data_IF_631013908001
#
_entry.id   IF_631013908001
#
_cell.length_a   1.000
_cell.length_b   1.000
_cell.length_c   1.000
_cell.angle_alpha   90.00
_cell.angle_beta   90.00
_cell.angle_gamma   90.00
#
_symmetry.space_group_name_H-M   'P 1'
#
loop_
_entity.id
_entity.type
_entity.pdbx_description
1 polymer ?
#
# COMPACT_ATOMS: atom_id res chain seq x y z
N UNK A 1 -31.71 -2.51 10.78
CA UNK A 1 -30.98 -1.15 11.15
C UNK A 1 -32.17 0.07 10.34
N UNK A 2 -32.71 0.87 11.00
CA UNK A 2 -33.42 1.93 10.36
C UNK A 2 -32.69 2.34 9.18
N UNK A 3 -32.82 2.71 8.02
CA UNK A 3 -32.77 3.23 6.72
C UNK A 3 -31.90 4.37 7.06
N UNK A 4 -33.00 5.44 7.86
CA UNK A 4 -32.25 7.02 7.87
C UNK A 4 -30.95 7.02 9.40
N UNK A 5 -30.98 5.73 9.78
CA UNK A 5 -30.00 5.84 10.39
C UNK A 5 -28.86 5.60 9.72
N UNK A 6 -28.99 4.61 8.97
CA UNK A 6 -27.52 4.43 7.74
C UNK A 6 -27.01 5.42 7.36
N UNK A 7 -28.31 6.47 6.66
CA UNK A 7 -27.97 7.24 5.19
C UNK A 7 -27.54 8.63 6.48
N UNK A 8 -28.06 8.59 7.53
CA UNK A 8 -27.15 9.71 8.65
C UNK A 8 -25.49 9.42 8.84
N UNK A 9 -25.14 8.02 9.29
CA UNK A 9 -24.02 8.08 9.49
C UNK A 9 -23.20 7.73 8.17
N UNK A 10 -23.94 7.12 6.91
CA UNK A 10 -22.48 7.00 6.07
C UNK A 10 -22.64 7.96 4.89
N UNK A 11 -23.99 8.95 5.06
CA UNK A 11 -24.09 10.10 3.87
C UNK A 11 -25.27 9.00 2.63
N UNK A 12 -26.16 9.81 1.95
CA UNK A 12 -26.50 9.22 0.92
C UNK A 12 -25.83 9.57 -0.22
N UNK A 13 -24.97 10.05 -0.28
CA UNK A 13 -23.57 9.67 -1.46
C UNK A 13 -23.34 8.97 -1.94
N UNK A 14 -22.76 8.29 -0.25
CA UNK A 14 -22.02 7.17 -0.52
C UNK A 14 -22.57 5.94 -0.67
N UNK A 15 -23.68 6.04 -0.51
CA UNK A 15 -24.98 5.15 -0.14
C UNK A 15 -25.28 4.80 -1.90
N UNK A 16 -25.33 5.94 -2.24
CA UNK A 16 -26.23 6.37 -3.70
C UNK A 16 -25.49 5.43 -4.95
N UNK A 17 -24.58 5.27 -4.90
CA UNK A 17 -23.68 4.27 -6.11
C UNK A 17 -24.25 2.83 -5.69
N UNK A 18 -24.55 2.19 -4.60
CA UNK A 18 -24.92 1.07 -4.41
C UNK A 18 -26.56 1.27 -4.96
N UNK A 19 -27.30 1.89 -4.25
CA UNK A 19 -28.47 1.70 -4.40
C UNK A 19 -28.66 1.68 -6.06
N UNK A 20 -27.94 2.46 -6.60
CA UNK A 20 -28.17 2.81 -8.22
C UNK A 20 -28.11 1.47 -8.83
N UNK A 21 -27.07 0.96 -8.28
CA UNK A 21 -26.17 -0.26 -8.68
C UNK A 21 -28.17 -1.17 -8.64
N UNK A 22 -28.11 -1.61 -7.64
CA UNK A 22 -29.53 -2.77 -7.10
C UNK A 22 -31.25 -1.99 -7.37
N UNK A 23 -30.82 -1.35 -8.18
CA UNK A 23 -32.05 -0.78 -8.40
C UNK A 23 -33.09 0.20 -7.80
N UNK A 24 -32.49 0.85 -6.46
CA UNK A 24 -33.28 1.34 -5.27
C UNK A 24 -33.25 -0.03 -5.01
N UNK A 25 -33.06 -1.31 -4.91
CA UNK A 25 -33.14 -1.96 -3.09
C UNK A 25 -32.05 -1.62 -2.64
N UNK A 26 -32.27 -1.01 -0.87
CA UNK A 26 -31.96 0.06 -0.22
C UNK A 26 -31.09 -1.29 0.79
N UNK A 27 -32.13 -2.45 0.67
CA UNK A 27 -31.30 -3.81 1.78
C UNK A 27 -30.32 -4.60 1.10
N UNK A 28 -30.04 -4.40 -0.50
CA UNK A 28 -29.05 -5.24 -1.11
C UNK A 28 -27.53 -4.21 -1.49
N UNK A 29 -28.09 -2.92 -1.84
CA UNK A 29 -27.09 -1.78 -1.73
C UNK A 29 -26.47 -1.97 -0.36
N UNK A 30 -27.45 -1.77 1.01
CA UNK A 30 -26.62 -1.83 2.21
C UNK A 30 -25.93 -3.66 2.24
N UNK A 31 -26.28 -4.42 1.73
CA UNK A 31 -25.18 -6.10 2.04
C UNK A 31 -23.85 -5.44 1.13
N UNK A 32 -24.29 -4.85 -0.36
CA UNK A 32 -22.96 -4.92 -0.99
C UNK A 32 -21.81 -3.69 -0.15
N UNK A 33 -22.45 -3.17 0.29
CA UNK A 33 -21.53 -1.66 1.35
C UNK A 33 -21.10 -2.73 2.14
N UNK A 34 -21.61 -3.48 2.49
CA UNK A 34 -20.79 -4.07 3.55
C UNK A 34 -19.70 -5.48 3.24
N UNK A 35 -19.90 -5.70 1.97
CA UNK A 35 -19.43 -6.66 1.21
C UNK A 35 -17.69 -5.93 0.50
N UNK A 36 -18.14 -4.63 0.53
CA UNK A 36 -17.23 -3.39 0.26
C UNK A 36 -16.18 -3.57 1.37
N UNK A 37 -16.61 -3.62 2.44
CA UNK A 37 -15.71 -2.71 3.76
C UNK A 37 -14.81 -5.12 4.11
N UNK A 38 -15.76 -5.91 3.78
CA UNK A 38 -15.25 -6.74 4.29
C UNK A 38 -14.24 -7.21 3.29
N UNK A 39 -13.94 -6.65 1.64
CA UNK A 39 -13.13 -7.52 1.25
C UNK A 39 -11.86 -6.59 1.05
N UNK A 40 -12.44 -4.88 1.47
CA UNK A 40 -11.31 -4.15 2.43
C UNK A 40 -9.97 -4.47 3.36
N UNK A 41 -10.75 -4.93 3.82
CA UNK A 41 -10.12 -5.67 5.26
C UNK A 41 -9.25 -6.63 5.06
N UNK A 42 -10.12 -7.51 4.12
CA UNK A 42 -9.05 -9.06 3.54
C UNK A 42 -8.10 -8.79 2.69
N UNK A 43 -7.63 -7.63 2.48
CA UNK A 43 -6.28 -6.72 2.02
C UNK A 43 -5.44 -6.55 2.71
N UNK A 44 -5.60 -5.80 3.94
CA UNK A 44 -4.64 -5.67 4.62
C UNK A 44 -3.76 -6.53 5.21
N UNK A 45 -3.55 -7.66 5.50
CA UNK A 45 -2.27 -8.36 5.82
C UNK A 45 -2.00 -8.00 4.45
N UNK A 46 -2.26 -8.62 3.53
CA UNK A 46 -0.86 -8.54 2.32
C UNK A 46 -0.64 -6.95 2.30
N UNK A 47 -1.22 -5.58 2.09
CA UNK A 47 -0.98 -4.40 2.40
C UNK A 47 0.42 -4.46 3.82
N UNK A 48 -0.18 -4.82 4.39
CA UNK A 48 1.01 -4.79 5.81
C UNK A 48 2.11 -5.29 5.55
N UNK A 49 2.52 -6.74 5.02
CA UNK A 49 3.40 -7.56 5.04
C UNK A 49 4.16 -6.37 3.95
N UNK A 50 4.00 -6.27 2.35
CA UNK A 50 4.23 -5.32 1.52
C UNK A 50 4.89 -4.10 1.69
N UNK A 51 4.05 -3.64 2.52
CA UNK A 51 4.44 -2.26 3.17
C UNK A 51 5.73 -2.12 4.32
N UNK A 52 5.97 -2.92 5.24
CA UNK A 52 7.00 -3.05 5.47
C UNK A 52 8.05 -3.71 5.37
N UNK A 53 7.68 -5.02 4.02
CA UNK A 53 8.91 -5.74 3.46
C UNK A 53 9.72 -4.28 2.55
N UNK A 54 8.94 -3.74 1.80
CA UNK A 54 9.19 -3.02 0.73
C UNK A 54 9.98 -2.03 1.73
N UNK A 55 9.34 -0.94 2.76
CA UNK A 55 10.67 -0.20 3.73
C UNK A 55 11.75 -0.94 3.71
N UNK A 56 12.18 -1.66 4.54
CA UNK A 56 13.16 -2.77 4.95
C UNK A 56 13.98 -2.60 4.13
N UNK A 57 13.71 -3.13 3.11
CA UNK A 57 14.60 -3.48 1.84
C UNK A 57 14.88 -2.03 1.20
N UNK A 58 14.33 -1.53 1.01
CA UNK A 58 15.03 -0.34 0.75
C UNK A 58 15.55 0.60 1.49
N UNK A 59 15.48 0.79 2.90
CA UNK A 59 16.15 1.08 3.78
C UNK A 59 17.55 0.67 4.01
N UNK A 60 17.55 -0.74 3.76
CA UNK A 60 18.82 -1.33 3.88
C UNK A 60 19.92 -1.21 2.71
N UNK A 61 19.33 -1.29 1.43
CA UNK A 61 20.03 -0.75 0.07
C UNK A 61 20.42 0.65 0.21
N UNK A 62 19.36 1.59 0.93
CA UNK A 62 20.17 3.02 1.17
C UNK A 62 21.52 3.16 2.10
N UNK A 63 21.22 2.81 3.10
CA UNK A 63 22.11 2.64 4.42
C UNK A 63 23.72 1.72 3.44
N UNK A 64 23.67 0.78 2.74
CA UNK A 64 24.71 0.42 2.32
C UNK A 64 25.35 1.59 0.94
N UNK A 65 24.13 2.24 0.76
CA UNK A 65 24.72 2.91 -0.50
C UNK A 65 25.49 3.84 0.18
N UNK A 66 24.87 4.95 1.02
CA UNK A 66 25.52 5.88 1.74
C UNK A 66 26.45 5.82 2.81
N UNK A 67 26.59 4.31 3.24
CA UNK A 67 27.33 3.80 4.44
C UNK A 67 27.04 4.82 6.03
N UNK A 68 25.75 4.63 5.69
CA UNK A 68 25.23 5.70 6.85
C UNK A 68 23.44 5.27 7.42
N UNK A 69 23.66 4.82 8.50
CA UNK A 69 22.20 4.90 9.33
C UNK A 69 21.26 5.36 9.02
N UNK A 70 21.61 6.61 9.14
CA UNK A 70 20.69 7.81 8.77
C UNK A 70 21.12 8.62 7.12
N UNK A 71 21.21 7.93 6.75
CA UNK A 71 21.09 8.31 5.07
C UNK A 71 20.44 9.21 4.61
N UNK A 72 18.83 9.54 5.13
CA UNK A 72 18.39 10.53 5.09
C UNK A 72 18.20 11.95 5.57
N UNK A 73 19.67 11.85 6.39
CA UNK A 73 20.26 13.21 6.98
C UNK A 73 21.79 13.32 5.56
N UNK A 74 21.76 12.49 5.29
CA UNK A 74 23.13 12.27 4.49
C UNK A 74 23.00 13.47 3.46
N UNK A 75 24.33 14.27 3.22
CA UNK A 75 24.59 14.89 2.24
C UNK A 75 24.26 15.28 1.03
N UNK A 76 25.07 13.89 0.71
CA UNK A 76 24.64 13.74 -0.71
C UNK A 76 23.29 13.00 -1.12
N UNK A 77 22.58 12.41 -0.26
CA UNK A 77 21.16 11.71 -0.20
C UNK A 77 20.00 13.14 -0.55
N UNK A 78 20.81 14.12 0.41
CA UNK A 78 19.32 15.25 0.49
C UNK A 78 19.64 16.03 -1.01
N UNK A 79 20.99 15.96 -1.84
CA UNK A 79 21.73 16.29 -2.87
C UNK A 79 20.99 15.88 -3.96
N UNK A 80 20.24 14.57 -3.79
CA UNK A 80 20.11 13.89 -5.03
C UNK A 80 18.37 13.32 -4.72
N UNK A 81 17.66 13.87 -3.89
CA UNK A 81 15.96 13.77 -3.74
C UNK A 81 15.61 15.24 -4.13
N UNK A 82 14.29 15.08 -3.96
CA UNK A 82 13.67 16.40 -4.39
C UNK A 82 12.68 16.92 -2.80
N UNK A 83 12.44 17.67 -2.82
CA UNK A 83 11.86 18.78 -1.79
C UNK A 83 10.42 17.61 -1.06
N UNK A 84 10.06 17.15 -1.84
CA UNK A 84 8.82 15.62 -1.83
C UNK A 84 9.03 15.07 -0.25
N UNK A 85 10.80 14.48 -0.53
CA UNK A 85 11.20 13.24 0.69
C UNK A 85 11.78 14.04 1.52
N UNK A 86 12.26 15.56 1.54
CA UNK A 86 12.58 16.55 2.55
C UNK A 86 11.87 16.57 3.20
N UNK A 87 10.45 16.58 2.77
CA UNK A 87 9.56 17.49 3.46
C UNK A 87 8.77 16.25 4.37
N UNK A 88 8.56 15.10 3.40
CA UNK A 88 8.48 13.89 4.34
C UNK A 88 8.89 13.47 5.48
N UNK A 89 10.22 13.28 5.02
CA UNK A 89 11.59 13.42 6.41
C UNK A 89 11.18 13.98 7.88
N UNK A 90 11.12 15.24 7.66
CA UNK A 90 10.98 16.17 8.17
C UNK A 90 9.34 16.02 8.99
N UNK A 91 8.72 16.03 8.07
CA UNK A 91 6.73 15.49 8.60
C UNK A 91 7.04 14.28 9.48
N UNK A 92 7.72 13.52 9.11
CA UNK A 92 8.08 11.75 9.92
C UNK A 92 8.67 12.53 11.68
N UNK A 93 9.73 13.20 11.37
CA UNK A 93 10.46 13.93 12.28
C UNK A 93 9.59 14.70 13.51
N UNK A 94 8.81 15.81 13.03
CA UNK A 94 8.01 16.49 13.62
C UNK A 94 6.88 15.65 14.37
N UNK A 95 5.79 14.23 13.57
CA UNK A 95 5.31 13.46 14.43
C UNK A 95 6.00 13.08 15.84
N UNK A 96 6.96 12.64 15.34
CA UNK A 96 7.67 11.51 16.63
C UNK A 96 7.67 12.29 17.63
N UNK A 97 8.26 14.04 17.54
CA UNK A 97 8.53 14.79 18.53
C UNK A 97 7.13 15.54 19.16
N UNK A 98 5.76 15.38 18.29
CA UNK A 98 4.89 15.51 18.71
C UNK A 98 4.38 14.77 20.01
N UNK A 99 4.82 13.50 19.21
CA UNK A 99 4.40 12.66 20.37
C UNK A 99 5.33 12.27 22.01
N UNK A 100 6.30 13.15 22.23
CA UNK A 100 7.07 13.24 23.08
C UNK A 100 8.33 11.74 22.94
N UNK A 101 8.22 11.59 21.90
CA UNK A 101 9.56 10.27 21.83
C UNK A 101 10.71 10.89 21.25
N UNK A 102 11.38 10.35 21.23
CA UNK A 102 13.16 10.40 21.29
C UNK A 102 13.36 9.86 20.17
N UNK A 103 13.64 10.82 18.83
CA UNK A 103 13.90 10.23 17.55
C UNK A 103 15.11 9.56 17.42
N UNK A 104 14.66 8.36 16.52
CA UNK A 104 15.57 7.20 16.18
C UNK A 104 15.68 6.92 14.75
N UNK A 105 16.67 6.57 14.27
CA UNK A 105 16.35 5.51 12.71
C UNK A 105 15.07 4.89 12.52
N UNK A 106 14.96 3.95 13.52
CA UNK A 106 13.81 2.92 13.17
C UNK A 106 12.52 3.50 13.35
N UNK A 107 12.50 4.38 14.01
CA UNK A 107 11.48 5.31 14.55
C UNK A 107 11.25 6.29 13.22
N UNK A 108 12.08 6.96 12.17
CA UNK A 108 11.96 7.56 10.91
C UNK A 108 11.65 6.91 10.11
N UNK A 109 12.09 5.84 9.98
CA UNK A 109 12.29 5.11 8.79
C UNK A 109 10.52 4.31 9.00
N UNK A 110 10.12 4.03 10.51
CA UNK A 110 8.81 3.85 10.29
C UNK A 110 7.59 4.45 10.18
N UNK A 111 7.86 5.24 10.50
CA UNK A 111 7.12 7.46 10.14
C UNK A 111 6.93 7.08 8.93
N UNK A 112 7.73 6.92 7.74
CA UNK A 112 7.73 6.96 6.87
C UNK A 112 6.42 6.01 6.01
N UNK A 113 5.39 6.71 5.58
CA UNK A 113 4.38 6.02 4.32
C UNK A 113 4.70 5.08 3.22
N UNK A 114 4.03 4.42 2.88
CA UNK A 114 4.27 4.00 1.97
C UNK A 114 3.90 4.45 0.22
N UNK A 115 3.98 5.66 0.72
CA UNK A 115 4.10 6.71 -0.71
C UNK A 115 5.83 7.73 -0.52
N UNK A 116 5.88 7.40 0.69
CA UNK A 116 7.49 7.82 0.68
C UNK A 116 8.36 6.79 -0.07
N UNK A 117 8.37 5.76 0.38
CA UNK A 117 8.87 4.38 -0.22
C UNK A 117 8.90 4.59 -1.75
N UNK A 118 7.37 4.25 -2.44
CA UNK A 118 7.42 4.29 -3.34
C UNK A 118 8.06 5.67 -4.65
N UNK A 119 7.63 6.28 -3.74
CA UNK A 119 8.21 7.73 -4.84
C UNK A 119 9.44 7.25 -5.16
N UNK A 120 10.42 6.63 -4.43
CA UNK A 120 12.06 6.30 -4.63
C UNK A 120 11.82 5.68 -5.84
N UNK A 121 10.91 4.94 -6.47
CA UNK A 121 10.89 4.01 -7.85
C UNK A 121 10.94 4.99 -8.99
N UNK A 122 10.68 6.81 -8.79
CA UNK A 122 10.29 6.98 -9.87
C UNK A 122 11.09 7.05 -10.86
N UNK A 123 11.35 7.63 -11.64
CA UNK A 123 12.12 7.73 -13.09
C UNK A 123 13.37 9.04 -13.06
N UNK A 124 12.83 10.04 -12.21
CA UNK A 124 13.52 10.47 -11.85
C UNK A 124 15.05 10.35 -11.04
N UNK A 125 14.65 9.32 -10.18
CA UNK A 125 15.99 8.36 -9.18
C UNK A 125 15.75 7.64 -10.00
N UNK A 126 16.15 6.87 -11.55
CA UNK A 126 16.90 6.18 -12.15
C UNK A 126 17.99 6.32 -12.22
N UNK A 127 18.69 7.32 -12.75
CA UNK A 127 20.10 7.70 -12.81
C UNK A 127 20.59 7.31 -11.37
N UNK A 128 20.15 8.13 -10.61
CA UNK A 128 20.83 7.87 -8.84
C UNK A 128 20.91 6.85 -8.06
N UNK A 129 19.60 6.57 -7.45
CA UNK A 129 18.97 5.85 -6.80
C UNK A 129 18.98 4.20 -6.96
N UNK A 130 18.80 4.31 -8.53
CA UNK A 130 18.04 2.67 -8.79
C UNK A 130 19.37 1.84 -8.76
N UNK A 131 20.34 2.39 -9.36
CA UNK A 131 21.41 0.74 -9.63
C UNK A 131 21.54 0.28 -7.98
N UNK A 132 21.09 1.04 -6.66
CA UNK A 132 21.41 0.46 -5.74
C UNK A 132 19.92 -0.28 -5.09
N UNK A 133 19.17 0.66 -5.42
CA UNK A 133 17.61 -0.18 -4.95
C UNK A 133 17.43 -1.29 -5.35
N UNK A 134 17.82 -1.40 -7.01
CA UNK A 134 16.95 -2.74 -7.75
C UNK A 134 17.92 -4.18 -6.72
N UNK A 135 18.14 -3.47 -6.00
CA UNK A 135 18.95 -4.92 -4.90
C UNK A 135 17.87 -5.20 -3.38
N UNK A 136 17.24 -4.08 -3.71
CA UNK A 136 15.59 -4.53 -2.42
C UNK A 136 14.85 -5.64 -3.31
N UNK A 137 15.39 -5.81 -4.59
CA UNK A 137 14.26 -7.21 -5.01
C UNK A 137 15.04 -8.26 -5.17
N UNK A 138 15.46 -8.97 -4.30
CA UNK A 138 16.69 -10.03 -4.82
C UNK A 138 16.00 -11.40 -5.00
N UNK A 139 14.68 -11.56 -5.07
CA UNK A 139 13.75 -12.52 -5.86
C UNK A 139 13.47 -12.33 -6.85
N UNK A 140 13.16 -11.42 -7.74
CA UNK A 140 12.62 -10.44 -9.09
C UNK A 140 13.38 -10.55 -9.93
N UNK A 141 12.53 -11.86 -10.94
CA UNK A 141 13.51 -12.48 -11.88
C UNK A 141 14.55 -11.26 -12.97
N UNK A 142 15.56 -11.24 -13.46
CA UNK A 142 16.18 -10.06 -13.97
C UNK A 142 15.93 -9.59 -14.84
N UNK A 143 15.13 -10.17 -15.79
CA UNK A 143 14.52 -9.55 -17.04
C UNK A 143 13.24 -8.63 -16.72
N UNK A 144 12.53 -8.91 -15.18
CA UNK A 144 11.48 -8.43 -14.87
C UNK A 144 12.24 -6.52 -13.60
N UNK A 145 13.08 -7.01 -13.45
CA UNK A 145 13.93 -6.41 -12.43
C UNK A 145 14.59 -5.00 -12.97
N UNK A 146 13.31 -4.09 -13.39
CA UNK A 146 13.79 -2.72 -14.01
C UNK A 146 13.05 -1.53 -13.29
N UNK A 147 13.49 -0.73 -13.27
CA UNK A 147 13.10 0.75 -12.13
C UNK A 147 11.47 1.17 -13.23
N UNK A 148 11.07 1.12 -14.05
CA UNK A 148 9.45 0.99 -14.65
C UNK A 148 8.72 -0.22 -14.35
N UNK A 149 8.82 -1.08 -14.15
CA UNK A 149 8.04 -2.27 -13.44
C UNK A 149 7.92 -2.27 -12.22
N UNK A 150 9.24 -2.05 -11.60
CA UNK A 150 8.31 -1.83 -9.88
C UNK A 150 7.76 -0.67 -9.77
N UNK A 151 8.45 0.18 -10.47
CA UNK A 151 7.23 1.77 -10.00
C UNK A 151 6.04 1.46 -10.78
N UNK A 152 5.20 0.97 -11.80
CA UNK A 152 4.38 0.82 -12.15
C UNK A 152 3.56 -0.04 -11.11
N UNK A 153 4.16 -1.75 -10.40
CA UNK A 153 3.69 -2.56 -9.60
C UNK A 153 3.19 -1.93 -8.50
N UNK A 154 4.27 -1.42 -7.92
CA UNK A 154 4.37 -0.77 -6.42
C UNK A 154 3.49 0.53 -6.73
N UNK A 155 3.00 1.48 -7.90
CA UNK A 155 2.41 2.46 -7.73
C UNK A 155 1.18 2.02 -8.04
N UNK A 156 1.19 1.00 -8.14
CA UNK A 156 -0.39 -0.03 -8.93
C UNK A 156 -1.34 -0.22 -7.33
N UNK A 157 -0.37 -0.87 -6.11
CA UNK A 157 -0.57 -1.07 -5.18
C UNK A 157 -0.99 0.03 -4.25
N UNK A 158 -0.11 0.96 -4.01
CA UNK A 158 -0.48 2.27 -3.67
C UNK A 158 -1.63 2.73 -3.78
N UNK A 159 -2.44 2.72 -4.80
CA UNK A 159 -3.31 3.26 -5.22
C UNK A 159 -4.86 2.56 -4.66
N UNK A 160 -4.62 1.28 -5.09
CA UNK A 160 -5.51 0.90 -4.17
C UNK A 160 -5.63 0.65 -2.63
N UNK A 161 -4.41 0.65 -1.98
CA UNK A 161 -3.88 1.02 -0.34
C UNK A 161 -4.96 2.44 -0.20
N UNK A 162 -4.31 3.28 -0.84
CA UNK A 162 -5.25 4.65 -0.53
C UNK A 162 -6.53 4.50 -0.91
N UNK A 163 -7.46 4.05 -1.56
CA UNK A 163 -9.20 3.65 -2.27
C UNK A 163 -8.97 2.90 -0.16
N UNK A 164 -8.53 2.10 -0.10
CA UNK A 164 -8.93 1.20 0.69
C UNK A 164 -8.83 1.81 2.31
N UNK A 165 -7.97 3.02 2.67
CA UNK A 165 -7.79 2.98 3.64
C UNK A 165 -8.21 4.75 3.32
N UNK A 166 -8.83 5.55 2.20
CA UNK A 166 -10.01 6.78 2.39
C UNK A 166 -11.48 6.24 2.44
N UNK A 167 -11.43 4.92 2.76
CA UNK A 167 -13.11 3.72 2.88
C UNK A 167 -13.78 3.96 1.53
N UNK A 168 -12.80 4.28 0.55
CA UNK A 168 -13.86 4.46 -1.31
C UNK A 168 -14.17 2.66 -1.44
N UNK A 169 -15.36 3.12 -2.12
CA UNK A 169 -15.97 1.80 -2.99
C UNK A 169 -14.59 1.38 -3.62
N UNK A 170 -14.31 -0.18 -3.82
CA UNK A 170 -13.17 -0.69 -4.63
C UNK A 170 -13.91 -2.16 -4.97
N UNK A 171 -15.14 -2.40 -4.65
CA UNK A 171 -16.09 -3.53 -4.95
C UNK A 171 -16.27 -3.49 -6.46
N UNK A 172 -16.39 -2.84 -7.11
CA UNK A 172 -17.12 -2.43 -8.34
C UNK A 172 -16.17 -3.42 -9.63
N UNK A 173 -15.74 -4.04 -9.39
CA UNK A 173 -14.69 -4.98 -10.19
C UNK A 173 -13.44 -6.00 -9.37
N UNK A 174 -14.44 -6.89 -9.60
CA UNK A 174 -14.02 -8.47 -8.49
C UNK A 174 -12.46 -9.19 -9.28
N UNK A 175 -13.15 -9.03 -10.76
CA UNK A 175 -11.58 -9.25 -11.36
C UNK A 175 -10.22 -8.13 -11.11
N UNK A 176 -10.30 -7.40 -11.39
CA UNK A 176 -9.19 -6.76 -11.31
C UNK A 176 -8.84 -6.32 -9.58
N UNK A 177 -9.84 -6.98 -8.46
CA UNK A 177 -9.37 -7.13 -6.65
C UNK A 177 -8.55 -8.22 -6.76
N UNK A 178 -8.84 -9.56 -7.66
CA UNK A 178 -8.10 -10.81 -7.86
C UNK A 178 -6.46 -10.37 -8.62
N UNK A 179 -6.33 -9.59 -9.15
CA UNK A 179 -5.50 -9.30 -10.06
C UNK A 179 -4.56 -8.45 -9.04
N UNK A 180 -4.90 -7.39 -8.19
CA UNK A 180 -4.42 -6.98 -6.71
C UNK A 180 -3.52 -7.95 -6.16
N UNK A 181 -4.56 -9.12 -5.43
CA UNK A 181 -3.72 -9.82 -4.64
C UNK A 181 -2.87 -10.75 -5.36
N UNK A 182 -2.67 -11.17 -6.85
CA UNK A 182 -1.97 -11.58 -7.01
C UNK A 182 -0.50 -10.59 -7.27
N UNK A 183 -0.41 -9.36 -8.35
CA UNK A 183 0.55 -8.45 -7.91
C UNK A 183 0.70 -7.99 -6.70
N UNK A 184 0.41 -8.19 -5.20
CA UNK A 184 0.52 -8.07 -4.15
C UNK A 184 1.43 -9.23 -3.61
N UNK A 185 0.99 -10.71 -3.98
CA UNK A 185 2.26 -11.60 -3.64
C UNK A 185 2.87 -11.66 -4.51
N UNK A 186 3.31 -11.84 -5.82
CA UNK A 186 4.40 -11.17 -6.21
C UNK A 186 5.56 -10.84 -5.92
N UNK A 187 4.80 -9.10 -5.81
CA UNK A 187 5.23 -7.79 -5.31
C UNK A 187 6.68 -8.80 -3.33
N UNK A 188 5.56 -9.31 -2.96
CA UNK A 188 6.31 -9.98 -1.41
C UNK A 188 7.48 -11.00 -1.96
N UNK A 189 6.87 -11.83 -2.46
CA UNK A 189 7.84 -12.92 -3.22
C UNK A 189 9.23 -12.25 -3.98
N UNK A 190 9.15 -10.94 -4.51
CA UNK A 190 10.52 -10.56 -4.67
C UNK A 190 11.27 -9.61 -3.51
N UNK A 191 10.54 -9.26 -2.49
CA UNK A 191 11.33 -8.61 -1.72
C UNK A 191 11.61 -10.13 -0.84
N UNK A 192 11.10 -10.99 -0.77
CA UNK A 192 11.50 -12.63 0.57
C UNK A 192 10.61 -13.52 -0.30
N UNK A 193 11.10 -14.67 -0.46
CA UNK A 193 10.00 -15.87 -1.03
C UNK A 193 9.47 -16.72 0.48
N UNK A 194 9.98 -16.53 1.86
CA UNK A 194 9.41 -17.30 2.55
C UNK A 194 8.18 -16.20 3.52
N UNK A 195 8.15 -14.87 2.94
CA UNK A 195 6.85 -14.33 3.63
C UNK A 195 5.43 -14.50 3.59
N UNK A 196 5.48 -14.95 2.05
CA UNK A 196 4.24 -15.45 1.40
C UNK A 196 3.42 -17.24 2.24
N UNK A 197 4.53 -18.08 2.40
CA UNK A 197 4.48 -19.11 3.21
C UNK A 197 4.36 -18.80 4.84
N UNK A 198 4.84 -17.80 5.60
CA UNK A 198 5.10 -17.42 6.75
C UNK A 198 3.46 -17.02 7.10
N UNK A 199 3.11 -16.28 6.17
CA UNK A 199 1.89 -15.19 6.27
C UNK A 199 0.42 -15.88 5.44
N UNK A 200 0.52 -17.19 5.34
CA UNK A 200 -0.21 -17.93 4.21
C UNK A 200 -1.43 -17.75 5.54
N UNK A 201 -1.80 -18.30 6.73
CA UNK A 201 -3.06 -18.10 8.00
C UNK A 201 -3.52 -16.84 7.40
N UNK A 202 -3.20 -15.58 7.28
CA UNK A 202 -3.20 -14.44 7.27
C UNK A 202 -4.16 -13.95 5.81
N UNK A 203 -3.50 -14.97 4.39
CA UNK A 203 -4.41 -14.48 3.90
C UNK A 203 -5.51 -15.46 2.87
N UNK A 204 -6.60 -14.39 3.18
CA UNK A 204 -8.04 -14.94 2.82
C UNK A 204 -8.85 -14.26 1.64
N UNK A 205 -7.88 -13.45 1.38
CA UNK A 205 -8.60 -11.92 0.21
C UNK A 205 -9.39 -12.39 -0.73
N UNK A 206 -8.86 -14.14 -1.72
CA UNK A 206 -9.37 -14.48 -2.55
C UNK A 206 -10.86 -15.15 -2.09
N UNK A 207 -10.52 -15.75 -0.93
CA UNK A 207 -11.74 -16.37 -0.56
C UNK A 207 -12.96 -15.40 -0.10
N UNK A 208 -12.75 -14.44 0.22
CA UNK A 208 -13.48 -13.34 0.55
C UNK A 208 -14.03 -12.66 -0.84
N UNK A 209 -13.29 -12.42 -1.84
CA UNK A 209 -13.97 -11.78 -2.89
C UNK A 209 -14.81 -12.54 -3.36
N UNK A 210 -14.61 -14.20 -3.57
CA UNK A 210 -15.49 -15.11 -4.15
C UNK A 210 -16.79 -14.99 -3.16
N UNK A 211 -16.69 -14.72 -2.04
CA UNK A 211 -17.75 -15.21 -1.44
C UNK A 211 -18.83 -13.98 -1.44
N UNK A 212 -18.52 -12.91 -1.72
CA UNK A 212 -19.17 -11.42 -1.76
C UNK A 212 -19.51 -11.19 -3.53
N UNK A 213 -19.12 -12.62 -4.54
CA UNK A 213 -19.58 -12.20 -6.00
C UNK A 213 -21.30 -12.65 -5.92
N UNK A 214 -21.87 -13.18 -5.05
CA UNK A 214 -23.56 -13.42 -5.75
C UNK A 214 -24.23 -12.06 -4.68
N UNK A 215 -23.36 -11.41 -3.64
CA UNK A 215 -24.25 -10.27 -2.84
C UNK A 215 -23.85 -8.54 -4.01
N UNK A 216 -23.14 -9.41 -4.47
CA UNK A 216 -22.55 -8.09 -6.04
C UNK A 216 -23.03 -7.73 -7.00
N UNK A 217 -23.56 -8.93 -7.58
CA UNK A 217 -24.32 -9.21 -8.81
C UNK A 217 -25.72 -8.63 -8.84
#
# INVERSE_FOLDING_TARGET
MDRKAIERIFSEERLEPYVKHHGGDFENAVKHYKSNIKISEAFYPLLSILEVGLRNNIHGQLERRFNDKNWFENPEFIKLVTRFQVDKITEARNAILREKKEISTGKIISELSFGFWTSLLDSKFEPSLWKNIRFAFPNCPKNNRKRKTMSKKFNGIRKLRNRIFHHEPISWNLAALLNYENEMIEGINWLDKDLISWSHDLINTKEIIMNSKTLIR
#
